data_IF_116592276530
#
_entry.id   IF_116592276530
#
_cell.length_a   1.000
_cell.length_b   1.000
_cell.length_c   1.000
_cell.angle_alpha   90.00
_cell.angle_beta   90.00
_cell.angle_gamma   90.00
#
_symmetry.space_group_name_H-M   'P 1'
#
loop_
_entity.id
_entity.type
_entity.pdbx_description
1 polymer ?
#
# COMPACT_ATOMS: atom_id res chain seq x y z
N UNK A 1 0.85 0.92 12.78
CA UNK A 1 1.37 -0.51 12.12
C UNK A 1 1.26 -1.88 12.42
N UNK A 2 2.08 -2.39 13.38
CA UNK A 2 2.01 -3.45 14.26
C UNK A 2 0.49 -4.29 14.19
N UNK A 3 -0.36 -3.35 14.59
CA UNK A 3 -1.88 -3.82 14.63
C UNK A 3 -2.85 -3.93 13.67
N UNK A 4 -2.64 -2.73 12.05
CA UNK A 4 -3.39 -2.86 11.30
C UNK A 4 -3.43 -4.42 10.01
N UNK A 5 -3.93 -5.10 10.20
CA UNK A 5 -3.82 -6.22 9.07
C UNK A 5 -4.97 -6.24 8.22
N UNK A 6 -4.73 -5.95 7.25
CA UNK A 6 -5.96 -5.57 5.90
C UNK A 6 -5.53 -6.12 4.82
N UNK A 7 -6.24 -6.86 3.99
CA UNK A 7 -6.05 -7.56 3.12
C UNK A 7 -5.64 -6.42 1.84
N UNK A 8 -6.05 -4.92 1.79
CA UNK A 8 -5.62 -3.74 1.22
C UNK A 8 -4.34 -2.98 1.34
N UNK A 9 -3.90 -3.10 2.78
CA UNK A 9 -2.47 -2.56 3.32
C UNK A 9 -1.30 -2.79 3.19
N UNK A 10 -0.11 -2.09 2.96
CA UNK A 10 1.25 -3.08 2.94
C UNK A 10 1.30 -3.30 4.00
N UNK A 11 2.07 -4.64 4.09
CA UNK A 11 1.83 -5.68 5.58
C UNK A 11 3.42 -4.90 5.91
N UNK A 12 3.68 -4.80 6.97
CA UNK A 12 5.42 -4.42 7.94
C UNK A 12 5.08 -5.92 8.34
N UNK A 13 6.12 -5.96 8.25
CA UNK A 13 7.14 -7.13 8.68
C UNK A 13 8.24 -6.94 9.63
N UNK A 14 8.87 -6.28 9.26
CA UNK A 14 9.94 -5.79 9.99
C UNK A 14 10.63 -4.53 10.35
N UNK A 15 11.18 -3.80 11.48
CA UNK A 15 11.79 -2.63 11.83
C UNK A 15 13.08 -2.92 12.09
N UNK A 16 13.91 -2.85 11.84
CA UNK A 16 15.34 -3.38 12.17
C UNK A 16 16.37 -1.56 12.38
N UNK A 17 16.65 -1.29 13.55
CA UNK A 17 17.37 -0.20 14.51
C UNK A 17 18.59 -0.57 14.85
N UNK A 18 18.73 -1.91 14.77
CA UNK A 18 20.02 -2.12 15.10
C UNK A 18 21.25 -2.31 14.40
N UNK A 19 22.43 -1.81 14.47
CA UNK A 19 23.20 -1.30 15.99
C UNK A 19 22.35 0.54 15.66
N UNK A 20 22.66 1.13 16.88
CA UNK A 20 22.51 2.49 16.67
C UNK A 20 22.78 3.62 15.72
N UNK A 21 23.89 3.28 15.40
CA UNK A 21 24.38 4.28 14.35
C UNK A 21 23.84 3.59 12.87
N UNK A 22 23.36 3.15 12.51
CA UNK A 22 22.84 2.55 11.12
C UNK A 22 21.10 3.02 10.85
N UNK A 23 21.17 3.18 9.78
CA UNK A 23 19.45 3.82 9.27
C UNK A 23 18.77 2.81 9.80
N UNK A 24 17.31 3.25 9.98
CA UNK A 24 16.21 2.75 10.21
C UNK A 24 15.54 1.71 8.90
N UNK A 25 15.71 0.30 9.22
CA UNK A 25 15.39 -0.14 8.31
C UNK A 25 13.49 -0.68 8.37
N UNK A 26 12.90 -0.74 7.29
CA UNK A 26 11.24 -0.82 7.38
C UNK A 26 11.28 -1.95 6.27
N UNK A 27 11.01 -3.22 6.89
CA UNK A 27 10.76 -4.20 5.92
C UNK A 27 9.04 -4.52 5.36
N UNK A 28 9.01 -4.57 4.55
CA UNK A 28 7.27 -4.47 4.19
C UNK A 28 7.11 -5.44 2.85
N UNK A 29 6.14 -5.72 2.61
CA UNK A 29 6.05 -6.70 1.24
C UNK A 29 6.23 -5.95 -0.08
N UNK A 30 6.34 -6.61 -0.72
CA UNK A 30 6.72 -6.29 -2.59
C UNK A 30 6.02 -5.75 -3.07
N UNK A 31 5.35 -4.74 -3.32
CA UNK A 31 4.13 -4.68 -4.99
C UNK A 31 4.80 -4.52 -5.84
N UNK A 32 4.49 -5.93 -6.74
CA UNK A 32 5.25 -5.74 -7.77
C UNK A 32 5.09 -4.40 -9.18
N UNK A 33 3.45 -3.89 -8.88
CA UNK A 33 3.71 -3.15 -10.06
C UNK A 33 4.11 -1.50 -9.37
N UNK A 34 4.52 -1.41 -8.60
CA UNK A 34 5.16 -0.12 -7.85
C UNK A 34 4.36 0.77 -6.73
N UNK A 35 4.41 1.68 -7.12
CA UNK A 35 3.20 3.17 -6.90
C UNK A 35 2.45 3.21 -7.88
N UNK A 36 1.07 3.08 -7.68
CA UNK A 36 0.07 3.07 -8.31
C UNK A 36 -0.17 4.67 -9.21
N UNK A 37 0.84 5.86 -8.81
CA UNK A 37 1.11 7.03 -9.68
C UNK A 37 1.43 6.74 -11.18
N UNK A 38 2.57 6.26 -10.67
CA UNK A 38 3.18 5.80 -11.70
C UNK A 38 2.74 3.94 -12.92
N UNK A 39 2.66 3.40 -11.98
CA UNK A 39 1.69 2.56 -12.91
C UNK A 39 0.65 2.97 -13.55
N UNK A 40 0.11 4.07 -12.86
CA UNK A 40 -1.28 4.39 -13.88
C UNK A 40 -0.95 5.84 -14.97
N UNK A 41 0.53 6.45 -14.68
CA UNK A 41 0.76 7.41 -15.39
C UNK A 41 1.17 6.98 -16.76
N UNK A 42 2.29 6.12 -16.09
CA UNK A 42 4.06 5.48 -17.71
C UNK A 42 3.84 4.17 -17.29
N UNK A 43 2.92 3.44 -16.72
CA UNK A 43 2.89 2.00 -16.43
C UNK A 43 1.80 1.11 -17.51
N UNK A 44 1.69 0.37 -17.22
CA UNK A 44 0.50 -0.65 -17.67
C UNK A 44 -0.89 -0.45 -17.51
N UNK A 45 -0.78 0.62 -16.33
CA UNK A 45 -2.06 1.43 -16.37
C UNK A 45 -2.94 2.10 -17.15
N UNK A 46 -2.30 2.85 -18.09
CA UNK A 46 -3.25 3.41 -19.27
C UNK A 46 -3.89 2.57 -19.89
N UNK A 47 -3.79 1.22 -20.29
CA UNK A 47 -4.68 0.06 -20.89
C UNK A 47 -5.65 -0.09 -20.24
N UNK A 48 -5.82 0.13 -18.79
CA UNK A 48 -7.05 0.07 -17.87
C UNK A 48 -8.49 1.10 -18.03
N UNK A 49 -9.50 0.23 -18.65
CA UNK A 49 -10.69 0.68 -18.62
C UNK A 49 -11.57 1.48 -17.45
N UNK A 50 -12.52 2.27 -17.61
CA UNK A 50 -12.96 2.73 -16.52
C UNK A 50 -13.33 2.27 -15.58
N UNK A 51 -13.88 0.93 -15.48
CA UNK A 51 -14.66 0.20 -14.62
C UNK A 51 -13.51 -0.10 -13.54
N UNK A 52 -11.99 -0.68 -13.96
CA UNK A 52 -11.28 -0.50 -13.41
C UNK A 52 -10.80 -0.09 -12.15
N UNK A 53 -10.42 1.67 -13.02
CA UNK A 53 -10.12 2.57 -12.31
C UNK A 53 -11.03 2.90 -11.38
N UNK A 54 -12.37 2.70 -11.39
CA UNK A 54 -13.64 3.05 -10.23
C UNK A 54 -13.38 2.06 -9.55
N UNK A 55 -13.23 0.94 -9.76
CA UNK A 55 -12.54 0.07 -8.88
C UNK A 55 -11.57 0.31 -8.39
N UNK A 56 -10.56 0.41 -8.36
CA UNK A 56 -9.05 1.15 -7.89
C UNK A 56 -9.26 2.18 -6.91
N UNK A 57 -10.43 3.05 -7.32
CA UNK A 57 -10.65 4.33 -6.05
C UNK A 57 -11.53 3.56 -4.96
N UNK A 58 -12.65 3.20 -5.53
CA UNK A 58 -13.41 2.02 -4.25
C UNK A 58 -12.46 1.60 -3.30
N UNK A 59 -11.68 0.76 -3.36
CA UNK A 59 -10.79 0.33 -3.12
C UNK A 59 -10.21 0.90 -1.80
N UNK A 60 -9.20 1.73 -2.19
CA UNK A 60 -8.64 2.88 -1.01
C UNK A 60 -9.56 3.86 -0.47
N UNK A 61 -10.89 3.78 -0.95
CA UNK A 61 -11.99 4.96 0.02
C UNK A 61 -12.07 3.65 0.92
N UNK A 62 -13.26 2.39 0.68
CA UNK A 62 -13.25 1.22 1.62
C UNK A 62 -12.41 1.40 2.89
N UNK A 63 -10.87 0.98 2.42
CA UNK A 63 -9.67 0.89 3.20
C UNK A 63 -9.66 1.95 4.07
N UNK A 64 -10.06 3.10 3.86
CA UNK A 64 -9.56 4.33 4.66
C UNK A 64 -10.75 4.04 5.49
N UNK A 65 -11.71 4.41 5.21
CA UNK A 65 -13.33 3.63 6.10
C UNK A 65 -13.17 2.74 7.21
N UNK A 66 -12.56 1.80 6.71
CA UNK A 66 -12.93 1.06 7.52
C UNK A 66 -11.36 1.11 8.46
N UNK A 67 -10.56 1.38 8.25
CA UNK A 67 -9.26 1.82 8.93
C UNK A 67 -10.04 2.65 10.38
N UNK A 68 -10.80 3.82 9.84
CA UNK A 68 -11.69 4.72 10.80
C UNK A 68 -12.38 3.95 11.46
N UNK A 69 -13.05 2.97 11.57
CA UNK A 69 -14.17 2.38 12.23
C UNK A 69 -13.92 1.54 13.13
N UNK A 70 -12.25 0.99 13.19
CA UNK A 70 -11.66 -0.21 13.93
C UNK A 70 -11.01 0.49 15.13
N UNK A 71 -11.40 1.76 15.63
CA UNK A 71 -10.61 2.56 16.78
C UNK A 71 -11.76 3.14 17.55
#
# INVERSE_FOLDING_TARGET
>A
MKKLHHDKLIQLYAVCMEPPDQPIYIITELMCNGIVLDYLRDGPGQELKLPTLVNMAAQVVIMIINNQLSH
#
